data_IF_441064426857
#
_entry.id   IF_441064426857
#
_cell.length_a   1.000
_cell.length_b   1.000
_cell.length_c   1.000
_cell.angle_alpha   90.00
_cell.angle_beta   90.00
_cell.angle_gamma   90.00
#
_symmetry.space_group_name_H-M   'P 1'
#
loop_
_entity.id
_entity.type
_entity.pdbx_description
1 polymer ?
#
# COMPACT_ATOMS: atom_id res chain seq x y z
N UNK A 1 -4.97 -10.58 -36.12
CA UNK A 1 -3.74 -10.61 -36.61
C UNK A 1 -3.21 -8.98 -36.54
N UNK A 2 -4.15 -7.80 -36.19
CA UNK A 2 -3.30 -6.58 -36.12
C UNK A 2 -2.82 -6.15 -34.66
N UNK A 3 -3.45 -7.08 -33.41
CA UNK A 3 -3.08 -7.28 -31.95
C UNK A 3 -1.91 -7.65 -31.66
N UNK A 4 -1.02 -8.98 -32.62
CA UNK A 4 0.32 -9.13 -32.51
C UNK A 4 1.08 -8.19 -33.33
N UNK A 5 1.02 -7.65 -34.00
CA UNK A 5 1.90 -6.24 -35.06
C UNK A 5 2.33 -5.15 -33.71
N UNK A 6 1.37 -4.74 -33.15
CA UNK A 6 1.53 -3.58 -32.36
C UNK A 6 2.43 -4.13 -30.82
N UNK A 7 2.15 -5.03 -30.41
CA UNK A 7 3.14 -6.00 -29.23
C UNK A 7 4.78 -5.55 -29.86
N UNK A 8 4.95 -6.19 -31.11
CA UNK A 8 6.08 -6.54 -31.83
C UNK A 8 6.71 -5.39 -31.93
N UNK A 9 6.33 -4.28 -32.03
CA UNK A 9 6.76 -2.94 -32.66
C UNK A 9 7.12 -2.42 -31.15
N UNK A 10 6.49 -2.12 -29.95
CA UNK A 10 6.70 -1.65 -28.89
C UNK A 10 7.90 -2.50 -28.20
N UNK A 11 7.80 -3.43 -28.66
CA UNK A 11 9.18 -4.01 -27.70
C UNK A 11 10.25 -3.82 -28.66
N UNK A 12 10.31 -4.05 -29.76
CA UNK A 12 11.71 -3.61 -30.39
C UNK A 12 11.42 -1.74 -30.31
N UNK A 13 10.81 -1.01 -29.96
CA UNK A 13 11.22 0.16 -29.88
C UNK A 13 11.62 0.43 -28.12
N UNK A 14 11.67 -0.03 -27.47
CA UNK A 14 11.70 -0.28 -25.82
C UNK A 14 13.31 -1.19 -25.98
N UNK A 15 13.57 -2.30 -26.83
CA UNK A 15 14.47 -2.77 -26.48
C UNK A 15 15.47 -1.93 -27.33
N UNK A 16 14.95 -0.58 -28.38
CA UNK A 16 15.95 0.23 -28.79
C UNK A 16 16.09 1.37 -27.71
N UNK A 17 15.63 1.51 -27.34
CA UNK A 17 15.81 2.63 -26.43
C UNK A 17 16.36 2.21 -25.15
N UNK A 18 16.46 0.88 -24.79
CA UNK A 18 17.23 0.57 -23.60
C UNK A 18 19.11 0.25 -24.07
N UNK A 19 18.87 -0.27 -25.08
CA UNK A 19 20.21 -0.10 -25.91
C UNK A 19 20.81 1.08 -26.59
N UNK A 20 20.07 2.23 -26.59
CA UNK A 20 20.92 3.39 -26.51
C UNK A 20 21.17 3.98 -25.36
N UNK A 21 20.37 3.65 -24.10
CA UNK A 21 20.67 4.47 -22.85
C UNK A 21 21.71 3.78 -22.24
N UNK A 22 21.85 2.28 -22.48
CA UNK A 22 23.21 1.07 -22.36
C UNK A 22 24.25 1.69 -22.90
N UNK A 23 24.50 2.27 -23.86
CA UNK A 23 25.08 2.43 -24.77
C UNK A 23 25.50 3.98 -24.38
N UNK A 24 24.87 5.17 -23.91
CA UNK A 24 25.38 6.42 -23.11
C UNK A 24 25.88 6.15 -21.95
N UNK A 25 25.82 4.92 -21.13
CA UNK A 25 25.52 4.77 -19.74
C UNK A 25 27.79 4.12 -19.74
N UNK A 26 27.55 3.42 -20.64
CA UNK A 26 28.92 2.55 -21.01
C UNK A 26 29.99 3.59 -21.97
N UNK A 27 29.89 4.68 -22.57
CA UNK A 27 30.58 5.42 -23.14
C UNK A 27 31.03 6.74 -21.95
N UNK A 28 29.97 7.04 -20.66
CA UNK A 28 30.06 7.74 -19.98
C UNK A 28 31.40 7.07 -19.08
N UNK A 29 30.95 5.58 -18.49
CA UNK A 29 31.77 4.89 -17.76
C UNK A 29 33.45 4.97 -18.47
N UNK A 30 33.39 5.06 -20.03
CA UNK A 30 35.17 4.72 -20.41
C UNK A 30 35.51 6.39 -20.28
N UNK A 31 34.58 7.55 -20.57
CA UNK A 31 35.06 8.88 -20.10
C UNK A 31 35.41 9.21 -18.96
N UNK A 32 34.69 8.58 -18.02
CA UNK A 32 35.55 8.90 -16.64
C UNK A 32 36.59 8.28 -16.34
N UNK A 33 36.70 7.13 -16.39
CA UNK A 33 37.79 5.74 -16.48
C UNK A 33 39.28 6.35 -17.28
N UNK A 34 39.18 7.38 -18.26
CA UNK A 34 40.21 8.23 -18.77
C UNK A 34 40.72 8.91 -18.08
N UNK A 35 39.88 10.08 -17.66
CA UNK A 35 40.21 10.81 -17.00
C UNK A 35 40.68 10.44 -15.19
N UNK A 36 40.31 9.46 -15.31
CA UNK A 36 41.16 9.03 -13.90
C UNK A 36 42.38 8.55 -13.95
N UNK A 37 43.08 7.68 -15.21
CA UNK A 37 44.13 7.47 -16.07
C UNK A 37 45.36 8.52 -15.92
N UNK A 38 44.71 9.78 -16.76
CA UNK A 38 45.46 10.56 -16.91
C UNK A 38 46.18 11.51 -15.56
N UNK A 39 45.61 11.47 -13.81
CA UNK A 39 45.97 12.05 -13.21
C UNK A 39 46.69 11.13 -12.27
N UNK A 40 47.26 9.82 -12.79
CA UNK A 40 47.98 9.28 -11.96
C UNK A 40 49.57 8.84 -12.50
N UNK A 41 50.20 9.42 -13.39
CA UNK A 41 51.19 10.04 -14.28
C UNK A 41 52.16 10.81 -13.96
N UNK A 42 51.97 11.64 -12.56
CA UNK A 42 53.01 13.16 -12.62
C UNK A 42 53.14 12.97 -10.96
N UNK A 43 54.41 11.62 -10.40
CA UNK A 43 54.97 12.30 -9.41
C UNK A 43 56.01 11.15 -8.62
N UNK A 44 57.44 11.15 -9.60
CA UNK A 44 58.64 9.98 -9.20
C UNK A 44 58.56 10.83 -8.03
N UNK A 45 59.02 11.32 -6.97
CA UNK A 45 60.10 11.49 -5.79
C UNK A 45 60.32 10.14 -4.89
N UNK A 46 61.41 9.98 -4.84
CA UNK A 46 61.85 8.73 -4.14
C UNK A 46 62.43 9.79 -3.02
N UNK A 47 61.24 9.54 -1.61
CA UNK A 47 62.40 9.42 -0.03
C UNK A 47 62.05 8.44 0.46
N UNK A 48 63.48 7.86 0.90
CA UNK A 48 63.07 6.48 1.89
C UNK A 48 63.06 7.26 3.29
N UNK A 49 62.17 6.73 3.88
CA UNK A 49 62.12 6.71 5.62
C UNK A 49 61.64 5.74 5.98
N UNK A 50 62.04 4.78 6.98
CA UNK A 50 62.52 3.86 7.96
C UNK A 50 60.67 3.27 8.37
N UNK A 51 60.66 2.37 8.26
CA UNK A 51 59.26 1.64 8.66
C UNK A 51 59.17 1.27 10.07
N UNK A 52 58.84 2.14 10.25
CA UNK A 52 58.11 2.01 11.97
C UNK A 52 56.96 0.47 11.97
N UNK A 53 57.14 -0.28 12.26
CA UNK A 53 55.89 -1.45 12.34
C UNK A 53 54.80 -1.10 13.06
N UNK A 54 54.19 -0.07 13.22
CA UNK A 54 52.52 -0.25 13.57
C UNK A 54 51.74 -1.26 13.42
N UNK A 55 51.30 -1.60 14.09
CA UNK A 55 50.41 -2.87 13.65
C UNK A 55 49.03 -1.73 13.20
N UNK A 56 48.87 -1.91 11.79
CA UNK A 56 47.29 -0.90 11.43
C UNK A 56 46.19 -2.07 12.10
N UNK A 57 45.15 -1.88 13.03
CA UNK A 57 44.24 -2.29 13.03
C UNK A 57 43.35 -2.51 11.88
N UNK A 58 43.13 -3.66 11.30
CA UNK A 58 42.24 -3.33 10.20
C UNK A 58 40.94 -2.78 10.61
N UNK A 59 40.33 -1.81 10.10
CA UNK A 59 39.08 -1.13 10.79
C UNK A 59 38.07 -2.33 10.84
N UNK A 60 37.53 -2.41 11.93
CA UNK A 60 36.67 -3.47 12.43
C UNK A 60 35.25 -3.16 10.82
N UNK A 61 35.09 -4.18 9.37
CA UNK A 61 34.00 -3.97 9.28
C UNK A 61 32.65 -3.22 9.90
N UNK A 62 32.10 -1.86 9.59
CA UNK A 62 30.62 -1.33 9.76
C UNK A 62 30.22 -2.31 9.47
N UNK A 63 28.90 -2.93 10.29
CA UNK A 63 27.91 -3.76 9.66
C UNK A 63 27.22 -3.49 9.21
N UNK A 64 26.41 -4.02 7.70
CA UNK A 64 25.75 -3.97 6.64
C UNK A 64 24.77 -3.67 7.77
N UNK A 65 23.83 -2.24 7.77
CA UNK A 65 22.67 -2.33 8.09
C UNK A 65 21.53 -2.80 7.67
N UNK A 66 21.91 -3.74 6.65
CA UNK A 66 20.69 -4.98 6.12
C UNK A 66 20.80 -5.73 7.23
N UNK A 67 21.96 -6.65 7.05
CA UNK A 67 21.87 -7.49 8.28
C UNK A 67 21.10 -7.54 9.43
N UNK A 68 21.26 -6.55 10.26
CA UNK A 68 20.46 -5.85 11.33
C UNK A 68 19.42 -6.21 10.92
N UNK A 69 18.53 -5.69 9.78
CA UNK A 69 17.16 -5.99 9.31
C UNK A 69 16.62 -7.29 9.63
N UNK A 70 17.39 -7.67 8.59
CA UNK A 70 16.98 -9.45 8.57
C UNK A 70 17.56 -10.11 9.31
N UNK A 71 18.19 -9.64 10.22
CA UNK A 71 17.80 -10.68 11.66
C UNK A 71 17.04 -10.58 12.43
N UNK A 72 16.00 -8.88 12.36
CA UNK A 72 15.00 -9.15 13.33
C UNK A 72 14.17 -10.02 13.24
N UNK A 73 13.21 -10.80 14.47
CA UNK A 73 12.29 -11.41 14.71
C UNK A 73 11.31 -10.67 14.11
N UNK A 74 9.94 -10.86 13.78
CA UNK A 74 8.54 -10.42 13.65
C UNK A 74 8.02 -9.90 14.85
N UNK A 75 7.23 -8.61 15.12
CA UNK A 75 6.48 -8.19 16.23
C UNK A 75 5.31 -10.02 16.57
N UNK A 76 4.74 -10.39 15.49
CA UNK A 76 3.89 -11.43 15.67
C UNK A 76 4.91 -12.61 16.13
N UNK A 77 5.59 -13.09 15.94
CA UNK A 77 6.85 -14.18 16.86
C UNK A 77 6.19 -14.25 18.02
N UNK A 78 6.44 -13.18 18.96
CA UNK A 78 5.74 -13.49 20.17
C UNK A 78 4.73 -13.66 20.48
N UNK A 79 3.63 -14.02 19.66
CA UNK A 79 2.39 -14.39 19.78
C UNK A 79 2.37 -16.06 19.92
N UNK A 80 1.80 -16.56 21.41
CA UNK A 80 2.09 -17.53 21.11
C UNK A 80 0.80 -18.81 20.42
N UNK A 81 1.69 -19.95 19.68
CA UNK A 81 0.67 -20.62 18.77
C UNK A 81 0.58 -19.76 17.56
N UNK A 82 1.30 -18.63 17.05
CA UNK A 82 1.19 -18.27 15.84
C UNK A 82 2.42 -18.59 14.77
N UNK A 83 2.25 -18.55 13.77
CA UNK A 83 3.55 -19.50 12.79
C UNK A 83 4.82 -18.17 12.87
N UNK A 84 5.44 -18.99 13.18
CA UNK A 84 6.81 -17.65 12.98
C UNK A 84 7.15 -17.49 11.18
N UNK A 85 7.19 -15.65 11.78
CA UNK A 85 7.13 -15.29 10.48
C UNK A 85 9.03 -15.49 9.61
N UNK A 86 8.64 -15.02 8.05
CA UNK A 86 9.90 -15.21 7.20
C UNK A 86 10.50 -13.79 7.55
N UNK A 87 12.27 -14.21 7.91
CA UNK A 87 13.05 -13.08 7.35
C UNK A 87 12.79 -12.28 6.28
N UNK A 88 13.11 -11.09 6.61
CA UNK A 88 13.11 -10.11 5.73
C UNK A 88 13.87 -8.97 5.78
N UNK A 89 14.60 -8.67 4.62
CA UNK A 89 15.49 -7.60 4.57
C UNK A 89 14.82 -5.99 4.74
N UNK A 90 13.42 -5.28 4.57
CA UNK A 90 12.79 -4.62 4.74
C UNK A 90 13.15 -4.08 6.32
N UNK A 91 13.06 -2.98 6.92
CA UNK A 91 13.06 -2.45 8.22
C UNK A 91 11.94 -2.56 8.55
N UNK A 92 10.59 -2.40 7.85
CA UNK A 92 8.99 -2.92 8.53
C UNK A 92 8.33 -3.05 7.77
N UNK A 93 7.34 -3.97 7.62
CA UNK A 93 6.70 -4.38 7.16
C UNK A 93 5.45 -5.25 7.72
N UNK A 94 3.86 -5.09 6.98
CA UNK A 94 3.13 -5.64 7.46
C UNK A 94 1.99 -6.38 6.16
N UNK A 95 1.82 -7.86 6.65
CA UNK A 95 0.95 -8.51 6.20
C UNK A 95 -0.32 -8.73 6.52
N UNK A 96 -1.32 -8.40 5.95
CA UNK A 96 -3.16 -8.09 6.51
C UNK A 96 -4.00 -9.02 5.72
N UNK A 97 -4.86 -9.79 5.98
CA UNK A 97 -6.27 -10.39 5.47
C UNK A 97 -7.34 -8.92 5.45
N UNK A 98 -7.63 -8.56 4.29
CA UNK A 98 -8.44 -7.16 3.82
C UNK A 98 -9.81 -7.53 4.19
N UNK A 99 -10.07 -9.07 4.24
CA UNK A 99 -11.49 -9.57 4.48
C UNK A 99 -11.91 -9.54 6.23
N UNK A 100 -10.69 -10.16 7.00
CA UNK A 100 -11.19 -9.89 8.44
C UNK A 100 -10.39 -8.67 9.39
N UNK A 101 -9.20 -7.75 8.51
CA UNK A 101 -8.39 -6.93 9.03
C UNK A 101 -7.53 -7.59 9.78
N UNK A 102 -7.43 -9.17 10.13
CA UNK A 102 -6.49 -9.33 10.53
C UNK A 102 -4.90 -9.21 10.13
N UNK A 103 -3.61 -8.95 11.18
CA UNK A 103 -2.41 -8.78 10.74
C UNK A 103 -1.91 -10.30 11.15
N UNK A 104 -1.50 -10.48 9.90
CA UNK A 104 -0.47 -11.55 10.27
C UNK A 104 0.69 -11.85 10.34
N UNK A 105 1.36 -10.90 9.98
CA UNK A 105 2.69 -10.29 9.95
C UNK A 105 2.76 -8.99 10.31
N UNK A 106 3.82 -8.78 11.39
CA UNK A 106 3.66 -7.67 11.93
C UNK A 106 5.44 -7.54 12.08
N UNK A 107 6.18 -6.64 11.72
CA UNK A 107 7.87 -6.26 11.85
C UNK A 107 7.62 -4.66 12.00
N UNK A 108 8.00 -3.96 12.58
CA UNK A 108 8.31 -2.58 13.38
C UNK A 108 7.66 -1.56 12.61
N UNK A 109 6.00 -2.34 12.57
CA UNK A 109 5.14 -2.01 11.82
C UNK A 109 4.53 -0.37 11.96
N UNK A 110 4.85 0.40 13.38
CA UNK A 110 4.69 1.43 13.92
C UNK A 110 6.30 2.41 13.88
N UNK A 111 7.04 2.27 13.56
CA UNK A 111 8.31 2.98 12.68
C UNK A 111 7.87 3.75 11.68
N UNK A 112 8.20 5.56 11.99
CA UNK A 112 7.84 6.01 10.72
C UNK A 112 8.98 6.15 10.19
N UNK A 113 8.87 6.32 8.67
CA UNK A 113 9.71 5.96 7.19
C UNK A 113 8.88 6.48 6.62
N UNK A 114 10.12 7.26 5.59
CA UNK A 114 9.88 7.64 4.49
C UNK A 114 8.33 6.83 3.39
N UNK A 115 7.80 7.70 3.06
CA UNK A 115 6.91 6.59 2.01
C UNK A 115 7.34 6.13 0.69
N UNK A 116 7.80 7.44 0.01
CA UNK A 116 8.58 7.27 -1.12
C UNK A 116 6.56 7.49 -1.92
N UNK A 117 6.43 7.10 -3.63
CA UNK A 117 5.14 6.93 -4.56
C UNK A 117 4.34 5.99 -3.45
N UNK A 118 4.40 5.31 -2.69
CA UNK A 118 3.63 4.56 -2.08
C UNK A 118 2.12 5.44 -1.56
N UNK A 119 2.81 6.59 -1.05
CA UNK A 119 1.90 7.98 -0.80
C UNK A 119 0.53 8.17 -1.99
N UNK A 120 0.77 7.80 -3.49
CA UNK A 120 -0.17 8.15 -4.71
C UNK A 120 -1.26 7.37 -4.09
N UNK A 121 -1.36 6.17 -3.11
CA UNK A 121 -2.70 5.43 -2.75
C UNK A 121 -3.58 6.17 -2.38
N UNK A 122 -3.13 6.83 -1.10
CA UNK A 122 -4.09 8.33 -0.68
C UNK A 122 -4.59 8.97 -1.76
N UNK A 123 -3.33 9.61 -2.54
CA UNK A 123 -4.16 10.55 -3.28
C UNK A 123 -4.79 10.17 -4.41
N UNK A 124 -4.53 8.77 -4.91
CA UNK A 124 -5.92 7.87 -5.45
C UNK A 124 -7.16 7.56 -5.08
N UNK A 125 -7.07 7.43 -3.28
CA UNK A 125 -8.32 7.36 -3.35
C UNK A 125 -9.45 9.00 -2.76
N UNK A 126 -8.11 9.57 -2.41
CA UNK A 126 -9.27 11.09 -2.19
C UNK A 126 -9.61 11.38 -3.49
N UNK A 127 -9.01 11.40 -4.89
CA UNK A 127 -9.35 11.36 -6.11
C UNK A 127 -10.54 10.75 -6.81
N UNK A 128 -10.46 9.12 -5.61
CA UNK A 128 -11.91 8.86 -6.41
C UNK A 128 -13.23 9.13 -5.66
N UNK A 129 -12.94 9.19 -4.69
CA UNK A 129 -14.28 10.07 -3.41
C UNK A 129 -14.80 11.25 -3.94
N UNK A 130 -13.51 12.09 -4.75
CA UNK A 130 -14.26 13.54 -4.37
C UNK A 130 -14.70 14.00 -6.06
N UNK A 131 -14.04 13.63 -6.87
CA UNK A 131 -14.37 13.44 -8.39
C UNK A 131 -14.90 12.66 -9.38
N UNK A 132 -15.62 13.18 -10.36
CA UNK A 132 -16.00 12.14 -11.20
C UNK A 132 -15.06 12.33 -12.48
N UNK A 133 -14.82 10.31 -12.00
CA UNK A 133 -13.93 9.74 -13.07
C UNK A 133 -13.71 10.53 -15.02
N UNK A 134 -15.10 11.07 -15.60
CA UNK A 134 -15.68 11.23 -16.90
C UNK A 134 -14.94 12.71 -16.96
N UNK A 135 -14.89 13.65 -15.47
CA UNK A 135 -14.43 15.02 -15.90
C UNK A 135 -13.17 15.12 -16.42
N UNK A 136 -13.12 16.42 -17.01
CA UNK A 136 -12.00 16.78 -17.76
C UNK A 136 -11.08 17.43 -16.62
N UNK A 137 -9.81 17.24 -16.71
CA UNK A 137 -8.93 17.92 -15.78
C UNK A 137 -7.69 18.83 -16.81
N UNK A 138 -7.46 19.84 -16.40
CA UNK A 138 -6.32 20.99 -17.40
C UNK A 138 -5.56 20.86 -16.49
N UNK A 139 -4.48 20.24 -17.11
CA UNK A 139 -3.05 20.46 -16.21
C UNK A 139 -2.62 22.21 -16.60
N UNK A 140 -2.55 22.63 -14.96
CA UNK A 140 -2.03 23.44 -14.33
C UNK A 140 -0.67 23.69 -14.61
N UNK A 141 0.47 24.70 -14.97
CA UNK A 141 1.89 25.31 -15.25
C UNK A 141 2.01 24.61 -13.70
N UNK A 142 2.04 25.03 -12.62
CA UNK A 142 2.18 24.25 -11.10
C UNK A 142 2.12 23.06 -11.41
N UNK A 143 0.68 21.78 -11.27
CA UNK A 143 1.03 20.91 -11.99
C UNK A 143 2.01 20.20 -12.51
N UNK A 144 2.23 20.97 -13.61
CA UNK A 144 3.36 20.48 -15.29
C UNK A 144 4.64 20.35 -14.37
N UNK A 145 4.86 21.67 -14.13
CA UNK A 145 6.07 22.20 -14.11
C UNK A 145 6.71 21.86 -12.72
N UNK A 146 5.90 21.75 -11.59
CA UNK A 146 6.39 22.00 -10.18
C UNK A 146 6.85 20.73 -9.50
N UNK A 147 7.30 19.61 -10.61
CA UNK A 147 7.77 18.39 -10.43
C UNK A 147 9.43 18.56 -10.27
N UNK A 148 10.19 17.93 -9.24
CA UNK A 148 11.37 17.87 -9.39
C UNK A 148 12.11 16.83 -10.59
N UNK A 149 12.96 17.68 -11.72
CA UNK A 149 13.67 16.96 -12.41
C UNK A 149 14.19 15.73 -12.36
N UNK A 150 13.37 14.61 -13.15
CA UNK A 150 13.88 13.41 -13.09
C UNK A 150 12.94 12.40 -12.55
N UNK A 151 11.97 13.15 -11.54
CA UNK A 151 11.08 12.17 -11.38
C UNK A 151 10.19 11.49 -11.78
N UNK A 152 9.31 10.68 -11.18
CA UNK A 152 8.48 9.85 -12.23
C UNK A 152 7.18 10.91 -13.01
N UNK A 153 7.11 10.51 -14.59
CA UNK A 153 5.97 11.51 -15.08
C UNK A 153 5.61 11.20 -16.40
N UNK A 154 4.72 11.14 -17.02
CA UNK A 154 4.13 11.11 -18.13
C UNK A 154 4.65 12.49 -19.40
N UNK A 155 4.91 13.26 -18.76
CA UNK A 155 5.24 13.97 -19.48
C UNK A 155 4.18 15.19 -20.17
N UNK A 156 3.01 15.63 -19.19
CA UNK A 156 2.32 16.13 -19.50
C UNK A 156 2.51 17.37 -18.88
N UNK A 157 1.78 18.58 -19.89
CA UNK A 157 2.22 19.86 -20.37
C UNK A 157 0.89 21.01 -19.91
N UNK A 158 0.81 21.88 -19.08
CA UNK A 158 0.52 22.78 -18.71
C UNK A 158 -0.67 23.58 -19.42
N UNK A 159 -1.69 22.88 -19.63
CA UNK A 159 -3.13 23.54 -20.42
C UNK A 159 -3.22 22.07 -21.35
N UNK A 160 -2.88 21.10 -21.08
CA UNK A 160 -3.26 19.64 -21.48
C UNK A 160 -4.31 19.38 -20.98
N UNK A 161 -5.34 18.67 -21.50
CA UNK A 161 -6.72 18.26 -20.41
C UNK A 161 -6.76 16.76 -20.79
N UNK A 162 -6.76 16.66 -19.87
CA UNK A 162 -7.27 15.15 -19.58
C UNK A 162 -8.52 14.37 -19.14
N UNK A 163 -8.97 13.51 -19.03
CA UNK A 163 -10.06 12.42 -18.07
C UNK A 163 -9.58 12.62 -16.59
N UNK A 164 -10.02 12.43 -15.39
CA UNK A 164 -9.71 12.42 -14.27
C UNK A 164 -9.81 10.80 -14.20
N UNK A 165 -9.97 10.32 -14.76
CA UNK A 165 -9.74 8.69 -15.17
C UNK A 165 -7.91 8.69 -15.67
N UNK A 166 -7.82 8.97 -16.46
CA UNK A 166 -6.34 9.50 -17.38
C UNK A 166 -5.00 9.86 -16.38
N UNK A 167 -6.15 10.53 -15.36
CA UNK A 167 -4.50 11.21 -14.77
C UNK A 167 -4.61 10.12 -13.23
N UNK A 168 -5.86 9.49 -12.60
CA UNK A 168 -5.77 8.67 -11.78
C UNK A 168 -4.79 7.19 -12.24
N UNK A 169 -4.87 6.85 -13.94
CA UNK A 169 -4.26 5.47 -14.36
C UNK A 169 -2.61 6.26 -14.16
N UNK A 170 -2.23 7.88 -14.94
CA UNK A 170 -1.61 7.81 -15.22
C UNK A 170 -0.69 7.67 -13.36
N UNK A 171 -1.25 8.25 -12.46
CA UNK A 171 -0.90 8.42 -11.25
C UNK A 171 -0.13 7.03 -10.62
N UNK A 172 -1.49 6.04 -10.59
CA UNK A 172 -1.28 4.47 -10.39
C UNK A 172 -0.33 3.53 -10.99
N UNK A 173 -0.01 4.02 -12.62
CA UNK A 173 0.57 2.93 -13.62
C UNK A 173 2.28 3.87 -13.62
N UNK A 174 2.16 5.14 -14.39
CA UNK A 174 3.69 4.92 -14.24
C UNK A 174 4.01 6.63 -13.29
N UNK A 175 3.17 6.30 -12.29
CA UNK A 175 3.87 7.12 -10.81
C UNK A 175 4.11 8.70 -11.18
N UNK A 176 3.14 8.93 -12.23
CA UNK A 176 3.25 10.35 -12.91
C UNK A 176 2.65 11.50 -11.33
N UNK A 177 3.89 12.07 -11.06
CA UNK A 177 3.80 13.58 -9.94
C UNK A 177 3.25 14.57 -10.63
N UNK A 178 3.08 14.85 -11.99
CA UNK A 178 2.47 15.91 -12.22
C UNK A 178 0.82 15.66 -12.16
N UNK A 179 0.49 14.47 -12.16
CA UNK A 179 -0.92 14.24 -11.93
C UNK A 179 -1.37 13.80 -10.62
N UNK A 180 -0.73 13.30 -9.64
CA UNK A 180 -0.55 13.92 -8.23
C UNK A 180 -1.48 15.37 -7.65
N UNK A 181 -0.44 16.11 -8.39
CA UNK A 181 -0.71 17.87 -8.06
C UNK A 181 -1.71 18.01 -8.64
N UNK A 182 -2.11 17.83 -9.95
CA UNK A 182 -3.25 17.97 -11.05
C UNK A 182 -4.48 17.70 -10.41
N UNK A 183 -4.63 16.06 -9.80
CA UNK A 183 -5.33 15.76 -9.07
C UNK A 183 -5.90 16.52 -7.17
N UNK A 184 -4.95 16.60 -6.71
CA UNK A 184 -4.96 17.69 -5.52
C UNK A 184 -5.34 19.06 -5.96
N UNK A 185 -4.52 19.21 -7.14
CA UNK A 185 -5.47 20.85 -7.24
C UNK A 185 -7.23 21.09 -7.63
N UNK A 186 -7.58 20.20 -8.42
CA UNK A 186 -9.06 19.35 -8.88
C UNK A 186 -9.59 19.53 -7.79
N UNK A 187 -9.11 18.60 -6.90
CA UNK A 187 -10.23 18.02 -5.77
C UNK A 187 -10.01 19.22 -4.69
N UNK A 188 -9.40 19.94 -4.77
CA UNK A 188 -9.28 20.95 -3.08
C UNK A 188 -8.96 22.53 -3.58
N UNK A 189 -8.84 22.54 -4.84
CA UNK A 189 -8.57 23.81 -5.04
C UNK A 189 -6.69 24.21 -5.10
N UNK A 190 -6.33 23.79 -4.33
CA UNK A 190 -4.59 24.22 -4.39
C UNK A 190 -4.05 22.53 -3.74
N UNK A 191 -3.31 22.04 -3.91
CA UNK A 191 -2.18 21.19 -3.24
C UNK A 191 -1.67 21.20 -1.55
N UNK A 192 -1.81 22.59 -1.44
CA UNK A 192 -1.93 23.09 -0.03
C UNK A 192 -2.86 22.38 0.62
N UNK A 193 -4.35 23.03 0.19
CA UNK A 193 -5.52 22.50 0.60
C UNK A 193 -5.68 20.61 0.47
N UNK A 194 -5.46 20.03 -0.28
CA UNK A 194 -5.50 18.47 -0.72
C UNK A 194 -4.01 17.94 0.37
N UNK A 195 -3.18 18.36 0.60
CA UNK A 195 -2.21 17.86 1.64
C UNK A 195 -3.46 18.10 3.69
N UNK A 196 -3.76 19.38 3.47
CA UNK A 196 -4.67 18.88 4.60
C UNK A 196 -5.83 18.07 4.93
N UNK A 197 -6.72 17.60 3.67
CA UNK A 197 -7.74 16.89 3.16
C UNK A 197 -6.48 15.40 3.75
N UNK A 198 -6.02 15.07 2.74
CA UNK A 198 -5.16 13.95 2.83
C UNK A 198 -4.62 13.72 4.29
N UNK A 199 -4.33 14.78 5.05
CA UNK A 199 -3.75 14.12 6.72
C UNK A 199 -5.36 14.24 7.61
N UNK A 200 -6.68 14.97 7.17
CA UNK A 200 -7.71 14.73 7.98
C UNK A 200 -7.79 13.31 7.32
N UNK A 201 -8.04 12.50 6.30
CA UNK A 201 -8.32 11.32 5.86
C UNK A 201 -7.56 10.09 6.12
N UNK A 202 -6.08 10.38 6.46
CA UNK A 202 -5.69 9.26 7.40
C UNK A 202 -5.94 9.23 8.73
N UNK A 203 -6.25 10.12 9.41
CA UNK A 203 -6.51 10.34 11.20
C UNK A 203 -8.41 9.56 10.96
N UNK A 204 -8.78 10.53 10.44
CA UNK A 204 -10.39 9.45 9.90
C UNK A 204 -10.04 7.55 9.36
N UNK A 205 -8.90 7.40 9.25
CA UNK A 205 -8.78 5.77 8.58
C UNK A 205 -7.93 5.10 9.95
N UNK A 206 -7.70 6.48 11.12
CA UNK A 206 -7.20 5.94 12.27
C UNK A 206 -5.52 5.43 12.05
N UNK A 207 -5.07 6.23 11.30
CA UNK A 207 -3.42 6.34 11.12
C UNK A 207 -2.96 7.25 11.96
N UNK A 208 -2.03 7.10 12.95
CA UNK A 208 -1.38 7.74 13.80
C UNK A 208 -0.23 8.40 14.26
N UNK A 209 0.76 7.86 12.90
CA UNK A 209 2.14 7.95 13.26
C UNK A 209 2.22 8.49 11.48
N UNK A 210 1.40 9.36 11.05
CA UNK A 210 1.26 9.56 9.58
C UNK A 210 1.16 11.17 9.43
N UNK A 211 1.90 11.81 8.58
CA UNK A 211 2.08 13.00 8.59
C UNK A 211 2.63 13.09 6.47
N UNK A 212 1.21 13.80 6.22
CA UNK A 212 1.74 13.78 4.69
C UNK A 212 2.09 15.51 4.07
N UNK A 213 2.81 15.75 3.19
CA UNK A 213 3.32 17.44 3.01
C UNK A 213 3.13 17.55 1.36
N UNK A 214 2.93 16.70 0.85
CA UNK A 214 2.84 16.36 -0.40
C UNK A 214 2.14 15.13 -1.17
N UNK A 215 1.07 15.59 -2.80
CA UNK A 215 0.50 14.30 -3.10
C UNK A 215 1.27 13.45 -3.49
N UNK A 216 2.60 13.46 -3.92
CA UNK A 216 3.46 12.76 -4.97
C UNK A 216 4.25 11.62 -4.26
N UNK A 217 4.84 11.95 -2.80
CA UNK A 217 5.60 10.90 -1.70
C UNK A 217 7.16 11.17 -2.09
N UNK A 218 7.46 12.49 -2.91
CA UNK A 218 8.92 13.35 -2.99
C UNK A 218 9.44 13.41 -1.03
N UNK A 219 10.72 13.39 -1.04
CA UNK A 219 11.23 13.36 0.27
C UNK A 219 10.79 14.66 0.82
N UNK A 220 10.72 14.86 1.90
CA UNK A 220 10.63 16.20 3.32
C UNK A 220 10.89 15.50 4.10
N UNK A 221 11.34 16.35 5.42
CA UNK A 221 11.48 15.45 6.37
C UNK A 221 10.51 15.52 7.52
N UNK A 222 9.07 15.68 7.18
CA UNK A 222 7.65 15.48 8.10
C UNK A 222 6.84 14.77 7.12
N UNK A 223 7.42 14.51 6.04
CA UNK A 223 6.18 13.43 5.02
C UNK A 223 6.77 11.80 5.45
N UNK A 224 6.04 11.45 6.64
CA UNK A 224 6.68 10.15 7.05
C UNK A 224 4.98 9.04 7.26
N UNK A 225 5.18 8.25 7.22
CA UNK A 225 4.49 7.17 7.52
C UNK A 225 4.85 6.07 8.26
N UNK A 226 3.86 5.04 8.25
CA UNK A 226 4.50 3.52 9.23
C UNK A 226 3.56 2.37 7.73
N UNK A 227 4.43 1.22 8.41
CA UNK A 227 4.02 0.00 7.13
C UNK A 227 2.08 -0.10 7.61
N UNK A 228 2.33 -0.33 9.38
CA UNK A 228 0.82 -0.20 9.94
C UNK A 228 -0.36 0.63 9.47
N UNK A 229 0.32 1.71 9.25
CA UNK A 229 -0.69 3.23 8.88
C UNK A 229 -0.92 3.00 7.88
N UNK A 230 -0.03 2.71 6.51
CA UNK A 230 -0.28 2.23 5.24
C UNK A 230 -0.94 1.22 4.75
N UNK A 231 -1.20 0.08 5.67
CA UNK A 231 -1.80 -0.77 5.83
C UNK A 231 -3.31 -0.77 5.57
N UNK A 232 -3.91 0.30 6.74
CA UNK A 232 -5.13 0.97 6.74
C UNK A 232 -5.10 1.63 5.71
N UNK A 233 -4.55 2.24 4.81
CA UNK A 233 -4.70 3.20 3.81
C UNK A 233 -4.99 2.41 2.52
N UNK A 234 -3.87 1.42 2.58
CA UNK A 234 -4.46 0.24 0.90
C UNK A 234 -5.38 -0.51 1.54
N UNK A 235 -6.08 -0.57 2.71
CA UNK A 235 -7.35 -1.33 3.16
C UNK A 235 -8.85 -0.82 2.34
N UNK A 236 -8.50 0.91 2.72
CA UNK A 236 -9.52 2.09 2.21
C UNK A 236 -9.60 1.79 0.88
N UNK A 237 -8.25 1.94 -0.15
CA UNK A 237 -8.29 2.39 -1.34
C UNK A 237 -8.83 0.64 -1.72
N UNK A 238 -8.76 -0.53 -1.32
CA UNK A 238 -9.46 -1.82 -1.87
C UNK A 238 -10.53 -2.03 -2.06
N UNK A 239 -10.98 -1.47 -0.44
CA UNK A 239 -12.75 -1.09 -0.41
C UNK A 239 -13.49 -0.08 -1.18
N UNK A 240 -12.73 0.74 -2.33
CA UNK A 240 -12.92 1.90 -3.34
C UNK A 240 -12.86 0.78 -4.32
N UNK A 241 -14.32 0.31 -5.17
CA UNK A 241 -13.93 -0.41 -6.49
C UNK A 241 -13.21 0.56 -7.77
N UNK A 242 -13.12 1.52 -7.50
CA UNK A 242 -12.99 2.54 -8.84
C UNK A 242 -10.99 2.84 -8.37
N UNK A 243 -11.01 3.11 -7.00
CA UNK A 243 -9.61 3.10 -6.76
C UNK A 243 -8.76 1.16 -7.05
N UNK A 244 -9.57 0.57 -6.65
CA UNK A 244 -8.94 -0.94 -7.19
C UNK A 244 -8.72 -1.09 -8.45
N UNK A 245 -9.29 -0.51 -9.50
CA UNK A 245 -9.25 -0.58 -10.68
C UNK A 245 -7.99 0.11 -11.24
N UNK A 246 -7.59 0.80 -10.40
CA UNK A 246 -6.70 1.89 -10.76
C UNK A 246 -4.68 1.00 -10.66
N UNK A 247 -4.91 0.62 -9.73
CA UNK A 247 -3.79 -0.12 -9.59
C UNK A 247 -3.70 -1.75 -9.60
N UNK A 248 -4.88 -2.42 -9.97
CA UNK A 248 -4.57 -3.74 -10.74
C UNK A 248 -4.81 -3.42 -11.98
N UNK A 249 -4.88 -2.80 -13.12
CA UNK A 249 -4.76 -2.35 -14.32
C UNK A 249 -3.23 -2.87 -15.07
N UNK A 250 -3.50 -3.62 -15.94
CA UNK A 250 -1.74 -3.74 -15.78
C UNK A 250 -1.40 -2.75 -17.50
N UNK A 251 -2.44 -2.53 -18.42
CA UNK A 251 -1.85 -1.65 -19.10
C UNK A 251 -2.74 -0.88 -19.25
N UNK A 252 -2.54 0.71 -20.04
CA UNK A 252 -3.85 1.61 -20.53
C UNK A 252 -3.47 2.44 -21.10
N UNK A 253 -4.25 3.20 -22.23
CA UNK A 253 -3.73 3.79 -23.74
C UNK A 253 -4.54 5.10 -23.38
N UNK A 254 -3.88 6.54 -23.00
CA UNK A 254 -4.20 7.54 -23.04
C UNK A 254 -4.13 8.01 -24.64
N UNK A 255 -5.32 8.09 -25.54
CA UNK A 255 -5.18 8.39 -27.19
C UNK A 255 -5.08 9.93 -27.17
N UNK A 256 -4.74 10.73 -27.94
CA UNK A 256 -3.90 12.07 -28.34
C UNK A 256 -4.74 13.43 -27.70
N UNK A 257 -4.38 14.16 -27.13
CA UNK A 257 -5.12 15.11 -26.42
C UNK A 257 -5.21 16.68 -27.17
N UNK A 258 -5.51 17.14 -26.30
CA UNK A 258 -5.38 19.27 -27.37
C UNK A 258 -4.16 19.15 -27.33
N UNK A 259 -2.59 18.57 -26.76
CA UNK A 259 -1.28 19.03 -27.00
C UNK A 259 -0.47 18.05 -27.10
N UNK A 260 -0.84 16.76 -27.24
CA UNK A 260 -0.02 15.87 -27.03
C UNK A 260 -0.84 14.98 -28.78
N UNK A 261 0.19 14.65 -29.63
CA UNK A 261 -0.78 14.43 -30.75
C UNK A 261 -0.62 12.51 -30.71
N UNK A 262 0.21 12.42 -29.85
CA UNK A 262 0.30 10.70 -30.23
C UNK A 262 -0.16 9.85 -28.78
N UNK A 263 -0.85 8.82 -28.97
CA UNK A 263 -1.17 7.91 -28.10
C UNK A 263 -0.14 7.30 -26.88
N UNK A 264 -0.06 8.00 -25.61
CA UNK A 264 0.74 7.20 -24.36
C UNK A 264 0.39 6.02 -23.86
N UNK A 265 1.09 5.12 -24.05
CA UNK A 265 0.96 3.78 -23.44
C UNK A 265 1.41 3.43 -22.16
N UNK A 266 0.51 3.66 -20.83
CA UNK A 266 1.12 3.32 -19.19
C UNK A 266 1.06 2.03 -19.03
N UNK A 267 2.26 2.11 -18.30
CA UNK A 267 2.29 0.11 -17.63
C UNK A 267 2.14 0.37 -16.09
N UNK A 268 1.82 -0.65 -15.88
CA UNK A 268 2.00 -1.18 -14.49
C UNK A 268 3.29 -1.40 -14.06
N UNK A 269 4.08 -0.47 -13.17
CA UNK A 269 5.27 -0.76 -12.27
C UNK A 269 5.53 -2.12 -11.85
N UNK A 270 4.76 -2.44 -11.39
CA UNK A 270 4.47 -3.33 -9.99
C UNK A 270 4.72 -5.10 -11.06
N UNK A 271 6.16 -5.68 -10.20
CA UNK A 271 6.91 -6.22 -11.05
C UNK A 271 6.06 -7.63 -10.42
N UNK A 272 5.28 -8.13 -9.76
CA UNK A 272 4.84 -9.41 -9.39
C UNK A 272 3.66 -9.55 -10.20
N UNK A 273 2.90 -9.30 -10.97
CA UNK A 273 2.01 -9.30 -11.80
C UNK A 273 2.16 -9.92 -12.70
N UNK A 274 1.21 -10.59 -13.33
CA UNK A 274 1.10 -11.69 -14.31
C UNK A 274 2.67 -11.60 -15.67
N UNK A 275 3.36 -12.27 -15.63
CA UNK A 275 3.85 -12.24 -17.20
C UNK A 275 5.21 -11.31 -16.68
N UNK A 276 5.40 -10.50 -15.63
CA UNK A 276 5.94 -10.02 -15.42
C UNK A 276 7.35 -10.47 -14.62
N UNK A 277 9.01 -9.75 -14.21
CA UNK A 277 9.79 -10.53 -13.62
C UNK A 277 10.16 -11.28 -12.82
N UNK A 278 9.12 -11.00 -11.59
CA UNK A 278 8.90 -11.35 -10.57
C UNK A 278 7.71 -12.00 -10.03
N UNK A 279 7.02 -12.38 -11.51
CA UNK A 279 5.56 -12.70 -11.33
C UNK A 279 5.06 -13.91 -10.27
N UNK A 280 3.43 -13.68 -9.61
CA UNK A 280 3.33 -14.24 -8.52
C UNK A 280 2.44 -14.52 -8.50
N UNK A 281 1.66 -15.71 -8.32
CA UNK A 281 -0.09 -16.32 -8.78
C UNK A 281 -0.70 -15.58 -7.57
N UNK A 282 -1.42 -15.27 -8.04
CA UNK A 282 -2.80 -14.65 -7.40
C UNK A 282 -2.26 -13.06 -6.67
N UNK A 283 -1.58 -12.27 -7.34
CA UNK A 283 -1.14 -10.88 -7.56
C UNK A 283 -1.90 -10.44 -8.33
N UNK A 284 -2.70 -9.41 -7.51
CA UNK A 284 -3.18 -8.66 -8.22
C UNK A 284 -2.99 -6.79 -9.10
N UNK A 285 -1.77 -6.23 -8.12
CA UNK A 285 -1.26 -5.00 -8.74
C UNK A 285 -0.93 -4.71 -6.93
N UNK A 286 -1.00 -3.30 -7.52
CA UNK A 286 -0.61 -2.44 -6.40
C UNK A 286 0.21 -1.11 -6.67
N UNK A 287 0.78 -1.22 -5.42
CA UNK A 287 2.15 0.51 -5.82
C UNK A 287 3.09 0.31 -5.30
N UNK A 288 4.18 0.59 -6.53
CA UNK A 288 5.63 0.92 -5.76
C UNK A 288 6.41 2.16 -5.39
N UNK A 289 7.51 2.48 -4.52
CA UNK A 289 7.87 3.50 -4.23
C UNK A 289 9.33 3.32 -4.25
N UNK A 290 10.03 4.42 -4.40
CA UNK A 290 11.38 4.80 -4.58
C UNK A 290 11.70 6.05 -4.34
N UNK A 291 12.80 6.56 -3.45
CA UNK A 291 13.78 7.56 -3.02
C UNK A 291 15.08 7.04 -2.39
N UNK A 292 15.90 7.33 -2.55
CA UNK A 292 17.13 7.55 -2.12
C UNK A 292 16.86 7.26 0.08
N UNK A 293 15.87 8.27 0.17
CA UNK A 293 16.15 8.45 1.67
C UNK A 293 14.86 7.37 2.09
N UNK A 294 13.58 6.82 1.27
CA UNK A 294 12.65 5.68 1.85
C UNK A 294 13.52 4.30 1.20
N UNK A 295 14.36 4.17 0.55
CA UNK A 295 14.97 2.74 -0.20
C UNK A 295 13.70 2.38 -1.01
N UNK A 296 13.21 1.39 -1.24
CA UNK A 296 12.15 0.30 -1.86
C UNK A 296 11.18 0.52 -1.09
N UNK A 297 9.91 0.88 -1.49
CA UNK A 297 8.64 0.77 -0.71
C UNK A 297 7.48 0.03 -1.66
N UNK A 298 6.96 -0.78 -0.81
CA UNK A 298 5.99 -1.78 -2.17
C UNK A 298 4.05 -2.51 -1.54
N UNK A 299 2.85 -1.65 -2.01
CA UNK A 299 1.85 -2.55 -1.32
C UNK A 299 1.87 -3.12 -2.68
N UNK A 300 1.68 -4.75 -2.28
CA UNK A 300 0.95 -5.52 -3.01
C UNK A 300 -0.46 -6.42 -2.46
N UNK A 301 -1.11 -6.45 -3.67
CA UNK A 301 -2.59 -7.01 -3.57
C UNK A 301 -2.16 -8.44 -3.88
N UNK A 302 -2.33 -9.40 -3.53
CA UNK A 302 -2.54 -10.88 -3.93
C UNK A 302 -4.11 -11.56 -3.13
N UNK A 303 -4.63 -12.27 -3.82
CA UNK A 303 -5.92 -13.16 -4.03
C UNK A 303 -5.41 -14.60 -4.22
N UNK A 304 -5.71 -15.64 -2.64
CA UNK A 304 -6.50 -17.09 -3.05
C UNK A 304 -7.23 -17.34 -2.50
N UNK A 305 -8.28 -17.94 -3.12
CA UNK A 305 -9.28 -18.54 -2.51
C UNK A 305 -10.09 -17.68 -1.58
N UNK A 306 -10.18 -17.59 0.16
CA UNK A 306 -11.09 -17.12 0.21
C UNK A 306 -10.18 -15.79 1.28
N UNK A 307 -9.09 -15.74 1.00
CA UNK A 307 -8.17 -15.06 1.41
C UNK A 307 -7.68 -13.36 0.36
N UNK A 308 -7.60 -12.29 0.55
CA UNK A 308 -7.41 -11.28 0.07
C UNK A 308 -6.42 -10.41 0.70
N UNK A 309 -4.71 -10.94 0.53
CA UNK A 309 -3.88 -10.13 1.24
C UNK A 309 -3.27 -8.61 1.14
N UNK A 310 -2.49 -7.86 1.77
CA UNK A 310 -2.01 -7.06 1.37
C UNK A 310 -0.77 -6.80 2.14
N UNK A 311 0.17 -7.21 1.57
CA UNK A 311 1.87 -6.86 1.64
C UNK A 311 2.03 -5.75 1.54
N UNK A 312 2.25 -4.76 3.27
CA UNK A 312 3.35 -3.41 2.79
C UNK A 312 4.98 -3.66 3.33
N UNK A 313 5.54 -3.22 2.28
CA UNK A 313 6.95 -2.95 3.09
C UNK A 313 8.01 -1.73 2.65
N UNK A 314 8.12 -1.50 3.93
CA UNK A 314 9.15 0.01 3.76
C UNK A 314 10.76 -0.35 4.21
N UNK A 315 11.72 0.98 3.54
CA UNK A 315 12.87 0.28 3.34
C UNK A 315 12.88 -0.79 3.51
N UNK A 316 13.00 -1.50 2.09
CA UNK A 316 13.92 -2.84 1.90
C UNK A 316 14.79 -2.11 0.35
N UNK A 317 16.15 -2.69 1.11
CA UNK A 317 17.27 -2.49 0.24
C UNK A 317 17.65 -3.27 -1.30
N UNK A 318 16.99 -4.51 -0.99
CA UNK A 318 17.73 -5.70 -2.22
C UNK A 318 16.52 -6.11 -2.97
N UNK A 319 15.09 -6.00 -2.02
CA UNK A 319 14.56 -7.27 -2.20
C UNK A 319 13.01 -7.07 -1.73
N UNK A 320 12.31 -5.79 -1.96
CA UNK A 320 10.67 -5.78 -2.01
C UNK A 320 9.81 -6.51 -2.39
N UNK A 321 10.51 -7.31 -3.87
CA UNK A 321 9.74 -8.01 -4.19
C UNK A 321 10.09 -9.53 -3.63
N UNK A 322 11.47 -10.24 -2.90
CA UNK A 322 11.10 -11.13 -2.35
C UNK A 322 10.67 -10.73 -1.15
N UNK A 323 11.06 -10.34 -0.29
CA UNK A 323 10.47 -9.48 1.13
C UNK A 323 8.87 -9.96 1.07
N UNK A 324 8.27 -9.46 -0.14
CA UNK A 324 6.98 -9.64 0.03
C UNK A 324 6.02 -11.13 -0.84
N UNK A 325 7.28 -11.57 -1.53
CA UNK A 325 6.69 -13.12 -1.48
C UNK A 325 7.07 -13.48 -0.97
N UNK A 326 7.97 -13.50 0.22
CA UNK A 326 8.14 -14.64 1.42
C UNK A 326 7.10 -14.33 2.17
N UNK A 327 6.19 -12.90 2.61
CA UNK A 327 5.02 -12.36 3.03
C UNK A 327 4.02 -13.20 2.37
N UNK A 328 3.70 -13.41 0.84
CA UNK A 328 2.72 -13.57 0.96
C UNK A 328 2.79 -15.29 0.76
N UNK A 329 3.62 -15.99 0.72
CA UNK A 329 4.09 -17.01 0.87
C UNK A 329 3.25 -17.44 2.03
N UNK A 330 3.99 -17.03 3.45
CA UNK A 330 4.05 -16.97 4.54
C UNK A 330 1.89 -17.21 5.11
N UNK A 331 1.71 -15.74 4.67
CA UNK A 331 0.54 -15.47 4.25
C UNK A 331 -0.53 -17.03 4.24
N UNK A 332 -0.32 -17.09 2.43
CA UNK A 332 -0.95 -18.02 1.93
C UNK A 332 -0.66 -19.50 2.42
N UNK A 333 0.31 -20.05 2.99
CA UNK A 333 0.84 -21.38 3.36
C UNK A 333 0.17 -21.64 5.06
N UNK A 334 0.05 -20.85 5.57
CA UNK A 334 0.51 -20.94 7.51
C UNK A 334 -1.11 -20.30 7.57
N UNK A 335 -1.69 -19.60 7.35
CA UNK A 335 -3.43 -19.28 7.69
C UNK A 335 -4.44 -19.92 6.67
N UNK A 336 -5.78 -19.56 7.45
CA UNK A 336 -7.10 -19.95 6.88
C UNK A 336 -7.76 -19.04 6.96
N UNK A 337 -8.82 -18.69 6.38
CA UNK A 337 -9.97 -17.49 6.31
C UNK A 337 -11.08 -18.72 6.83
N UNK A 338 -11.46 -19.08 7.94
CA UNK A 338 -12.85 -19.72 8.43
C UNK A 338 -13.92 -18.81 8.65
N UNK A 339 -14.96 -19.03 8.37
CA UNK A 339 -16.52 -18.44 8.63
C UNK A 339 -16.65 -19.52 10.07
N UNK A 340 -17.12 -17.97 10.38
CA UNK A 340 -17.79 -18.50 12.10
C UNK A 340 -19.30 -19.12 11.98
N UNK A 341 -19.41 -19.79 12.93
CA UNK A 341 -20.24 -20.49 13.21
C UNK A 341 -21.35 -19.52 14.26
N UNK A 342 -22.30 -18.61 13.79
CA UNK A 342 -22.72 -17.50 14.65
C UNK A 342 -24.30 -18.02 14.87
N UNK A 343 -24.08 -17.99 16.33
CA UNK A 343 -25.82 -18.08 17.09
C UNK A 343 -26.54 -17.32 15.77
N UNK A 344 -28.41 -17.50 14.97
CA UNK A 344 -28.84 -16.83 14.32
C UNK A 344 -29.98 -15.98 16.10
N UNK A 345 -29.78 -16.46 16.98
CA UNK A 345 -30.48 -16.02 18.39
C UNK A 345 -29.70 -14.41 18.86
N UNK A 346 -30.92 -14.14 19.52
CA UNK A 346 -30.66 -12.64 19.98
C UNK A 346 -29.89 -12.64 21.02
N UNK A 347 -28.64 -12.06 21.25
CA UNK A 347 -27.90 -11.82 22.19
C UNK A 347 -28.44 -11.64 23.40
N UNK A 348 -28.17 -12.34 24.57
CA UNK A 348 -29.03 -12.48 26.12
C UNK A 348 -28.00 -10.75 26.42
N UNK A 349 -29.06 -9.78 26.91
CA UNK A 349 -28.91 -8.60 27.27
C UNK A 349 -27.83 -8.90 28.49
N UNK A 350 -26.87 -9.78 29.45
CA UNK A 350 -26.27 -10.04 30.14
C UNK A 350 -24.96 -10.42 29.52
N UNK A 351 -24.99 -10.38 27.87
CA UNK A 351 -23.61 -10.31 27.31
C UNK A 351 -23.14 -9.33 26.05
N UNK A 352 -24.30 -8.25 26.60
CA UNK A 352 -23.79 -7.16 26.29
C UNK A 352 -22.59 -5.93 26.84
N UNK A 353 -21.70 -5.11 26.44
CA UNK A 353 -21.03 -4.47 26.89
C UNK A 353 -20.83 -3.75 27.88
N UNK A 354 -22.32 -3.45 27.99
CA UNK A 354 -22.86 -1.89 29.19
C UNK A 354 -24.14 -1.68 29.19
N UNK A 355 -24.47 -1.59 30.31
CA UNK A 355 -25.81 -1.68 31.22
C UNK A 355 -26.67 -0.43 30.86
N UNK A 356 -25.71 0.81 31.08
CA UNK A 356 -26.39 1.92 30.86
C UNK A 356 -27.18 2.23 29.82
N UNK A 357 -27.06 1.69 28.27
CA UNK A 357 -27.46 1.90 27.20
C UNK A 357 -28.69 1.36 27.10
N UNK A 358 -28.71 0.11 27.69
CA UNK A 358 -29.89 -0.96 27.33
C UNK A 358 -30.91 -0.75 28.77
N UNK A 359 -31.07 -0.27 29.54
CA UNK A 359 -31.81 -0.10 30.79
C UNK A 359 -32.99 0.30 30.67
N UNK A 360 -33.97 1.00 29.09
CA UNK A 360 -34.99 1.53 29.32
C UNK A 360 -35.95 0.61 28.49
N UNK A 361 -35.78 -0.26 27.59
CA UNK A 361 -37.07 -0.33 26.87
C UNK A 361 -37.44 -1.82 26.18
N UNK A 362 -36.46 -3.03 26.96
CA UNK A 362 -36.13 -3.85 25.83
C UNK A 362 -36.44 -5.12 27.20
N UNK A 363 -36.94 -6.25 26.99
CA UNK A 363 -36.84 -7.64 27.73
C UNK A 363 -35.91 -8.64 28.03
N UNK A 364 -35.32 -9.58 28.61
CA UNK A 364 -34.18 -10.29 28.56
C UNK A 364 -33.41 -9.86 27.38
N UNK A 365 -33.93 -9.89 26.22
CA UNK A 365 -32.78 -9.95 25.16
C UNK A 365 -32.98 -9.15 24.22
N UNK A 366 -31.86 -8.74 23.30
CA UNK A 366 -31.83 -7.77 22.24
C UNK A 366 -31.71 -8.31 20.78
N UNK A 367 -32.75 -7.36 20.07
CA UNK A 367 -32.93 -8.60 18.74
C UNK A 367 -31.21 -7.60 17.51
N UNK A 368 -30.55 -8.16 18.06
CA UNK A 368 -29.30 -7.83 17.51
C UNK A 368 -29.11 -8.92 16.66
N UNK A 369 -28.71 -8.91 15.17
CA UNK A 369 -28.60 -10.04 14.10
C UNK A 369 -27.07 -9.43 13.56
N UNK A 370 -26.53 -10.44 13.22
CA UNK A 370 -25.73 -10.60 11.99
C UNK A 370 -26.10 -10.48 10.45
N UNK A 371 -26.12 -9.51 9.86
CA UNK A 371 -26.35 -8.77 8.39
C UNK A 371 -25.68 -9.39 7.23
N UNK A 372 -24.02 -10.49 7.91
CA UNK A 372 -23.48 -10.78 6.86
C UNK A 372 -22.36 -11.73 7.80
N UNK A 373 -22.27 -12.89 6.58
CA UNK A 373 -21.20 -13.94 7.61
C UNK A 373 -20.20 -12.77 8.04
N UNK A 374 -19.58 -13.67 9.06
CA UNK A 374 -18.30 -13.42 9.84
C UNK A 374 -16.94 -14.32 9.17
N UNK A 375 -16.09 -13.60 9.11
CA UNK A 375 -15.00 -14.55 9.03
C UNK A 375 -13.96 -14.19 10.07
N UNK A 376 -13.01 -15.23 10.36
CA UNK A 376 -11.63 -14.95 10.97
C UNK A 376 -10.18 -15.66 10.02
N UNK A 377 -9.65 -15.14 9.98
CA UNK A 377 -8.06 -15.84 9.46
C UNK A 377 -7.08 -16.21 10.55
N UNK A 378 -6.95 -17.04 10.59
CA UNK A 378 -6.01 -18.10 12.00
C UNK A 378 -5.53 -18.94 11.33
N UNK A 379 -4.20 -19.31 12.04
CA UNK A 379 -3.56 -20.13 11.60
C UNK A 379 -3.94 -21.91 11.36
N UNK A 380 -3.34 -21.78 10.08
CA UNK A 380 -3.96 -23.63 9.56
C UNK A 380 -4.43 -24.67 10.94
N UNK A 381 -5.26 -25.32 10.78
CA UNK A 381 -5.83 -26.30 12.02
C UNK A 381 -6.55 -25.52 13.20
N UNK A 382 -6.36 -24.06 13.27
CA UNK A 382 -7.30 -23.19 14.56
C UNK A 382 -8.29 -24.08 14.82
N UNK A 383 -8.51 -24.78 16.21
CA UNK A 383 -10.41 -24.44 16.34
C UNK A 383 -10.73 -23.55 16.88
N UNK A 384 -11.81 -22.93 16.20
CA UNK A 384 -12.62 -21.71 16.50
C UNK A 384 -13.20 -21.39 17.85
N UNK A 385 -12.81 -22.44 18.78
CA UNK A 385 -13.77 -22.25 20.03
C UNK A 385 -12.46 -22.29 20.93
N UNK A 386 -11.10 -21.38 20.81
CA UNK A 386 -10.57 -20.89 21.42
C UNK A 386 -10.32 -19.84 21.08
N UNK A 387 -10.75 -19.49 20.39
CA UNK A 387 -11.41 -17.56 20.27
C UNK A 387 -11.92 -16.87 20.99
N UNK A 388 -11.26 -15.72 21.56
CA UNK A 388 -12.37 -14.51 22.28
C UNK A 388 -12.82 -13.69 22.19
N UNK A 389 -13.88 -13.12 22.79
CA UNK A 389 -14.65 -12.09 22.24
C UNK A 389 -15.05 -10.79 22.51
N UNK A 390 -14.45 -9.83 21.88
CA UNK A 390 -14.78 -8.96 22.71
C UNK A 390 -15.60 -7.85 21.86
N UNK A 391 -16.93 -7.19 22.26
CA UNK A 391 -17.61 -6.32 22.17
C UNK A 391 -17.69 -5.10 22.09
N UNK A 392 -18.15 -3.93 21.49
CA UNK A 392 -18.56 -2.50 21.67
C UNK A 392 -19.71 -2.15 21.05
N UNK A 393 -20.93 -1.83 21.55
CA UNK A 393 -21.62 -0.99 20.76
C UNK A 393 -21.40 0.84 20.24
N UNK A 394 -21.97 0.65 18.62
CA UNK A 394 -21.53 2.03 18.62
C UNK A 394 -22.60 2.96 18.25
N UNK A 395 -22.81 3.45 19.14
CA UNK A 395 -24.08 4.76 19.09
C UNK A 395 -23.48 5.67 18.01
N UNK A 396 -24.81 6.00 16.99
CA UNK A 396 -24.20 7.17 16.16
C UNK A 396 -25.97 7.72 16.91
N UNK A 397 -25.67 9.56 16.58
CA UNK A 397 -26.75 10.29 17.53
C UNK A 397 -28.33 9.69 16.49
N UNK A 398 -28.08 9.55 15.32
CA UNK A 398 -29.41 8.94 14.63
C UNK A 398 -29.24 7.87 14.09
N UNK A 399 -29.90 6.57 14.27
CA UNK A 399 -29.65 5.47 13.85
C UNK A 399 -30.55 4.14 14.55
N UNK A 400 -30.13 2.98 14.04
CA UNK A 400 -30.20 1.80 15.01
C UNK A 400 -28.74 1.48 15.65
N UNK A 401 -28.78 0.70 16.62
CA UNK A 401 -27.95 0.25 17.43
C UNK A 401 -27.02 -0.32 16.67
N UNK A 402 -25.65 -0.24 16.80
CA UNK A 402 -25.07 -1.35 16.24
C UNK A 402 -23.51 -1.80 17.07
N UNK A 403 -23.87 -3.48 16.94
CA UNK A 403 -22.53 -3.75 18.20
C UNK A 403 -21.82 -4.48 17.03
N UNK A 404 -20.54 -3.98 17.48
CA UNK A 404 -19.34 -4.71 16.53
C UNK A 404 -18.38 -5.75 17.67
N UNK A 405 -18.41 -6.76 17.14
CA UNK A 405 -17.93 -7.91 17.47
C UNK A 405 -16.15 -8.10 17.13
N UNK A 406 -15.09 -8.34 17.65
CA UNK A 406 -14.18 -8.56 17.49
C UNK A 406 -13.83 -9.75 18.07
N UNK A 407 -13.03 -10.63 17.12
CA UNK A 407 -12.67 -11.95 17.34
C UNK A 407 -10.73 -12.09 17.38
N UNK A 408 -10.29 -12.67 18.82
CA UNK A 408 -8.90 -12.52 19.35
C UNK A 408 -8.39 -14.13 19.22
N UNK A 409 -7.54 -14.42 18.99
CA UNK A 409 -6.56 -15.71 18.73
C UNK A 409 -5.26 -15.38 20.24
N UNK A 410 -4.94 -15.35 21.08
CA UNK A 410 -3.94 -15.16 21.94
C UNK A 410 -3.82 -13.38 22.26
N UNK A 411 -4.28 -12.88 21.74
CA UNK A 411 -4.47 -11.30 22.08
C UNK A 411 -4.21 -10.54 20.62
N UNK A 412 -4.24 -11.50 19.64
CA UNK A 412 -4.00 -10.86 17.75
C UNK A 412 -5.64 -10.69 17.73
N UNK A 413 -6.21 -9.71 16.74
CA UNK A 413 -7.41 -9.55 16.53
C UNK A 413 -7.60 -10.30 15.04
N UNK A 414 -8.39 -11.13 15.16
CA UNK A 414 -8.48 -12.34 13.56
C UNK A 414 -9.48 -12.18 13.01
N UNK A 415 -10.51 -11.09 13.27
CA UNK A 415 -11.47 -10.81 12.65
C UNK A 415 -12.56 -10.15 13.57
N UNK A 416 -13.47 -9.89 12.76
CA UNK A 416 -14.69 -8.86 13.20
C UNK A 416 -15.99 -9.21 12.49
N UNK A 417 -17.26 -8.70 13.60
CA UNK A 417 -18.30 -8.93 13.04
C UNK A 417 -19.45 -7.71 13.19
N UNK A 418 -19.71 -7.19 12.73
CA UNK A 418 -21.04 -6.33 12.79
C UNK A 418 -22.66 -6.87 12.93
N UNK A 419 -23.27 -6.59 14.27
CA UNK A 419 -24.46 -6.69 14.56
C UNK A 419 -25.63 -6.19 14.28
N UNK A 420 -26.78 -5.57 13.64
CA UNK A 420 -27.83 -4.54 13.94
C UNK A 420 -28.90 -4.59 14.95
N UNK A 421 -29.17 -3.65 15.35
CA UNK A 421 -30.23 -3.50 16.11
C UNK A 421 -31.62 -3.46 15.45
N UNK A 422 -32.82 -4.62 15.58
CA UNK A 422 -34.14 -5.09 14.28
C UNK A 422 -35.02 -3.91 15.01
N UNK A 423 -34.94 -2.78 14.29
CA UNK A 423 -35.93 -1.93 14.47
C UNK A 423 -37.49 -2.54 14.38
N UNK A 424 -38.33 -2.21 15.60
CA UNK A 424 -39.39 -2.90 15.77
C UNK A 424 -40.36 -2.33 14.78
N UNK A 425 -40.22 -0.84 13.73
CA UNK A 425 -40.83 -0.49 12.94
C UNK A 425 -40.79 -1.13 11.35
N UNK A 426 -39.59 -2.44 11.31
CA UNK A 426 -39.33 -2.88 9.80
C UNK A 426 -40.22 -4.17 9.97
N UNK A 427 -40.63 -4.48 11.40
CA UNK A 427 -41.29 -6.04 11.26
C UNK A 427 -42.99 -5.72 10.87
N UNK A 428 -43.74 -4.48 11.11
CA UNK A 428 -45.11 -3.89 10.64
C UNK A 428 -45.08 -3.76 9.50
N UNK A 429 -44.29 -3.37 8.77
CA UNK A 429 -44.22 -2.99 7.24
C UNK A 429 -43.51 -3.96 6.26
N UNK A 430 -43.73 -5.61 6.80
CA UNK A 430 -43.38 -6.89 6.19
C UNK A 430 -44.14 -7.88 6.52
N UNK A 431 -45.63 -7.83 7.46
CA UNK A 431 -46.76 -8.63 7.60
C UNK A 431 -47.74 -8.40 6.05
N UNK A 432 -47.45 -8.83 5.23
CA UNK A 432 -48.93 -9.05 4.20
C UNK A 432 -50.01 -8.93 5.07
N UNK A 433 -50.41 -8.11 4.72
CA UNK A 433 -52.30 -8.29 4.81
C UNK A 433 -52.52 -9.43 3.72
N UNK A 434 -53.13 -10.20 4.92
CA UNK A 434 -54.64 -11.52 4.58
C UNK A 434 -55.24 -10.72 3.78
#
# INVERSE_FOLDING_TARGET
MQLRIGNFMYYFKKGFYMIRKNLHMKIKRIFCGILTAAMLLGQTGAVWAEATDTASESPTPTPDPHTEYYAQAADTDSIEGWPEGPKIEAQSAVLMDLNTEAVLYSKNANTQLYPASITKLLTCLLGCENLDVNAQLTLSQQAAYGIEAGSSTIYGDAGEVFTVEQCLMALMLESANEMALGIGEEVSGSVKKFVELMNTRAQQLGCKNTHFNNPNGLPDETHVTTAGDMAKIAKAAWQNPLCRKFFTTDLYEIPPTNIFTETRYLLNHHKMMAGRDYAYDGVLGGKTGYTDAAGATLITYAKRGNMTLVAVVMNSVNGAWADTKSLLDYGFDNFECKKMKISKNPVPKKNLPSEQYLLNNCGNTYPFYYTKNVYVTVPTGTDLSVLTRKQAILSNAVGPLRLKSKYYFNGQMVGWGMQYERSIMTSLLTTPTL
#
